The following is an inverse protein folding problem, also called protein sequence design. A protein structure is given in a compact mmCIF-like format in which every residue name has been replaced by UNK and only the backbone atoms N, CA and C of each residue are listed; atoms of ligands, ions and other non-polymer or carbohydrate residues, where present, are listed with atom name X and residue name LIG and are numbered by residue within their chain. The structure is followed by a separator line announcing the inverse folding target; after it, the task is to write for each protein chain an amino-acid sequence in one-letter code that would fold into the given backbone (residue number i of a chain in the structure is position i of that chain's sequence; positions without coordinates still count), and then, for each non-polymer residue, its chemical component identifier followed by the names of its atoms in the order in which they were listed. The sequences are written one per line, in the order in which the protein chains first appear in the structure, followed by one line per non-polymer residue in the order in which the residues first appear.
data_IF_195187263364
#
_entry.id   IF_195187263364
#
_cell.length_a   1.000
_cell.length_b   1.000
_cell.length_c   1.000
_cell.angle_alpha   90.00
_cell.angle_beta   90.00
_cell.angle_gamma   90.00
#
_symmetry.space_group_name_H-M   'P 1'
#
loop_
_entity.id
_entity.type
_entity.pdbx_description
1 polymer ?
#
# COMPACT_ATOMS: atom_id res chain seq x y z
N UNK A 1 -3.16 -28.61 -18.41
CA UNK A 1 -3.76 -27.96 -16.99
C UNK A 1 -3.85 -26.82 -16.68
N UNK A 2 -4.74 -25.55 -17.33
CA UNK A 2 -4.86 -24.42 -17.00
C UNK A 2 -4.79 -24.49 -15.75
N UNK A 3 -3.96 -23.99 -15.00
CA UNK A 3 -3.89 -23.88 -13.32
C UNK A 3 -4.88 -22.62 -13.19
N UNK A 4 -6.28 -22.26 -12.61
CA UNK A 4 -6.94 -21.55 -12.57
C UNK A 4 -6.26 -20.51 -11.46
N UNK A 5 -5.41 -19.56 -12.21
CA UNK A 5 -4.16 -18.55 -11.73
C UNK A 5 -5.22 -17.69 -10.92
N UNK A 6 -4.99 -17.89 -9.39
CA UNK A 6 -5.74 -16.54 -8.55
C UNK A 6 -4.74 -15.53 -8.84
N UNK A 7 -5.81 -14.52 -9.17
CA UNK A 7 -5.07 -13.40 -9.49
C UNK A 7 -6.13 -12.01 -8.73
N UNK A 8 -5.32 -11.07 -8.41
CA UNK A 8 -6.01 -10.07 -7.94
C UNK A 8 -5.90 -8.72 -9.26
N UNK A 9 -6.12 -7.76 -9.33
CA UNK A 9 -6.33 -6.25 -10.33
C UNK A 9 -6.64 -5.34 -9.00
N UNK A 10 -5.34 -4.69 -8.86
CA UNK A 10 -5.51 -3.61 -8.42
C UNK A 10 -5.14 -2.05 -9.13
N UNK A 11 -5.73 -1.12 -9.05
CA UNK A 11 -6.15 0.33 -9.77
C UNK A 11 -5.60 1.06 -8.39
N UNK A 12 -5.04 1.48 -9.28
CA UNK A 12 -3.96 3.31 -8.56
C UNK A 12 -3.50 4.27 -9.22
N UNK A 13 -3.67 5.35 -8.29
CA UNK A 13 -3.28 6.49 -9.50
C UNK A 13 -1.94 6.84 -8.96
N UNK A 14 -1.17 7.08 -9.42
CA UNK A 14 0.07 7.71 -9.44
C UNK A 14 0.27 8.61 -8.47
N UNK A 15 1.22 8.64 -7.41
CA UNK A 15 1.50 9.85 -6.60
C UNK A 15 2.74 10.40 -7.02
N UNK A 16 2.29 12.06 -7.40
CA UNK A 16 3.11 13.10 -8.34
C UNK A 16 2.99 14.62 -7.85
N UNK A 17 4.12 15.07 -7.81
CA UNK A 17 3.51 16.65 -7.12
C UNK A 17 3.27 17.51 -8.24
N UNK A 18 2.77 17.33 -9.65
CA UNK A 18 1.91 18.13 -10.49
C UNK A 18 0.57 17.47 -10.05
N UNK A 19 -0.02 16.84 -9.53
CA UNK A 19 -1.24 16.25 -9.36
C UNK A 19 -1.66 16.33 -10.72
N UNK A 20 -1.05 15.62 -11.81
CA UNK A 20 -1.64 14.87 -12.82
C UNK A 20 -2.23 13.23 -12.33
N UNK A 21 -3.57 13.09 -13.45
CA UNK A 21 -3.51 11.52 -13.05
C UNK A 21 -3.65 11.04 -13.46
N UNK A 22 -2.15 10.01 -13.14
CA UNK A 22 -1.58 8.96 -13.81
C UNK A 22 -2.40 7.72 -13.28
N UNK A 23 -3.33 6.87 -13.77
CA UNK A 23 -3.97 5.91 -13.50
C UNK A 23 -3.19 4.73 -14.13
N UNK A 24 -3.06 3.61 -13.52
CA UNK A 24 -2.49 2.25 -13.52
C UNK A 24 -3.48 1.05 -13.34
N UNK A 25 -3.40 -0.21 -13.96
CA UNK A 25 -3.63 -0.97 -13.00
C UNK A 25 -2.69 -2.43 -13.12
N UNK A 26 -2.52 -3.22 -11.69
CA UNK A 26 -1.90 -4.32 -11.38
C UNK A 26 -2.46 -5.53 -11.09
N UNK A 27 -2.01 -6.29 -12.25
CA UNK A 27 -2.19 -7.86 -11.83
C UNK A 27 -1.34 -8.62 -10.77
N UNK A 28 -2.08 -8.80 -9.65
CA UNK A 28 -1.09 -9.84 -8.86
C UNK A 28 -0.78 -11.18 -8.96
N UNK A 29 -0.34 -12.19 -7.95
CA UNK A 29 -0.16 -13.53 -7.43
C UNK A 29 -0.90 -13.80 -6.68
N UNK A 30 -0.82 -14.91 -6.07
CA UNK A 30 -1.31 -15.15 -4.48
C UNK A 30 0.00 -14.91 -3.19
N UNK A 31 1.08 -14.37 -3.95
CA UNK A 31 2.30 -13.63 -3.07
C UNK A 31 2.33 -12.04 -3.25
N UNK A 32 1.47 -11.43 -3.74
CA UNK A 32 1.08 -9.93 -4.15
C UNK A 32 2.68 -9.35 -4.87
N UNK A 33 2.93 -10.37 -5.72
CA UNK A 33 4.01 -9.90 -6.74
C UNK A 33 2.99 -9.75 -7.78
N UNK A 34 3.70 -8.62 -8.52
CA UNK A 34 2.66 -7.85 -9.91
C UNK A 34 3.36 -8.60 -11.28
N UNK A 35 2.60 -9.55 -11.74
CA UNK A 35 2.84 -10.52 -12.91
C UNK A 35 2.39 -9.38 -14.41
N UNK A 36 1.51 -8.80 -14.28
CA UNK A 36 1.37 -7.54 -15.41
C UNK A 36 1.00 -5.99 -14.75
N UNK A 37 1.27 -5.50 -15.81
CA UNK A 37 0.96 -3.79 -15.36
C UNK A 37 0.44 -2.95 -17.03
N UNK A 38 -0.17 -2.05 -16.49
CA UNK A 38 -1.19 -1.10 -17.84
C UNK A 38 -1.21 0.71 -17.35
N UNK A 39 -0.49 1.36 -17.99
CA UNK A 39 -1.39 2.62 -17.43
C UNK A 39 -2.23 2.68 -18.61
N UNK A 40 -3.21 3.35 -17.50
CA UNK A 40 -4.87 3.48 -17.90
C UNK A 40 -4.94 4.93 -18.54
N UNK A 41 -5.20 5.53 -19.80
CA UNK A 41 -5.33 6.64 -20.10
C UNK A 41 -7.04 7.10 -20.16
N UNK A 42 -7.64 5.99 -20.73
CA UNK A 42 -8.96 5.63 -20.52
C UNK A 42 -9.89 4.83 -20.90
N UNK A 43 -10.69 4.68 -19.60
CA UNK A 43 -11.16 3.35 -18.90
C UNK A 43 -12.66 2.95 -19.84
N UNK A 44 -13.03 4.37 -20.15
CA UNK A 44 -14.48 4.50 -20.77
C UNK A 44 -14.01 3.83 -22.51
N UNK A 45 -13.18 4.11 -22.94
CA UNK A 45 -12.60 4.02 -24.43
C UNK A 45 -11.60 2.78 -24.81
N UNK A 46 -11.54 2.01 -23.72
CA UNK A 46 -10.16 1.15 -23.46
C UNK A 46 -9.06 1.37 -23.87
N UNK A 47 -8.68 2.46 -23.55
CA UNK A 47 -7.19 3.21 -24.18
C UNK A 47 -5.84 2.74 -23.16
N UNK A 48 -5.74 1.41 -23.03
CA UNK A 48 -4.66 1.02 -21.91
C UNK A 48 -3.04 0.87 -22.51
N UNK A 49 -2.15 1.44 -22.17
CA UNK A 49 -0.77 0.54 -22.69
C UNK A 49 -0.05 0.02 -21.86
N UNK A 50 0.24 -1.25 -22.40
CA UNK A 50 1.39 -1.95 -21.49
C UNK A 50 2.42 -1.39 -20.65
N UNK A 51 2.97 -1.40 -19.68
CA UNK A 51 4.47 -1.58 -18.91
C UNK A 51 5.44 -2.35 -18.91
N UNK A 52 5.78 -2.93 -19.99
CA UNK A 52 7.04 -4.35 -20.19
C UNK A 52 7.76 -4.72 -19.65
N UNK A 53 8.32 -3.22 -18.54
CA UNK A 53 9.41 -3.51 -17.41
C UNK A 53 8.73 -2.41 -16.31
N UNK A 54 7.94 -2.77 -15.86
CA UNK A 54 7.15 -2.38 -14.44
C UNK A 54 8.36 -1.99 -13.32
N UNK A 55 9.21 -2.99 -12.66
CA UNK A 55 10.09 -3.09 -11.96
C UNK A 55 11.50 -1.57 -12.21
N UNK A 56 11.57 -1.83 -13.69
CA UNK A 56 12.52 -0.68 -13.78
C UNK A 56 12.09 1.16 -14.39
N UNK A 57 10.23 1.26 -15.03
CA UNK A 57 9.72 1.75 -15.12
C UNK A 57 9.33 2.68 -13.72
N UNK A 58 8.84 1.63 -13.40
CA UNK A 58 7.87 2.49 -11.56
C UNK A 58 9.04 2.15 -10.09
N UNK A 59 10.48 2.26 -10.87
CA UNK A 59 11.00 2.41 -9.61
C UNK A 59 11.35 2.83 -8.97
N UNK A 60 10.64 3.21 -7.53
CA UNK A 60 10.42 4.32 -6.60
C UNK A 60 9.17 4.85 -6.85
N UNK A 61 8.64 4.84 -7.20
CA UNK A 61 7.58 5.70 -8.29
C UNK A 61 6.28 4.62 -7.09
N UNK A 62 5.80 5.72 -5.88
CA UNK A 62 4.18 5.89 -5.12
C UNK A 62 3.30 5.54 -5.46
N UNK A 63 1.83 4.92 -5.12
CA UNK A 63 0.75 4.64 -5.45
C UNK A 63 0.29 4.85 -4.73
N UNK A 64 -1.05 5.40 -5.14
CA UNK A 64 -2.54 5.63 -4.01
C UNK A 64 -3.59 4.29 -4.76
N UNK A 65 -3.91 3.87 -3.78
CA UNK A 65 -5.05 2.76 -4.07
C UNK A 65 -6.21 3.32 -4.29
N UNK A 66 -6.65 3.20 -5.15
CA UNK A 66 -8.60 3.63 -5.38
C UNK A 66 -8.70 2.15 -5.19
N UNK A 67 -9.21 0.89 -6.03
CA UNK A 67 -9.90 -0.14 -5.52
C UNK A 67 -9.14 -1.46 -5.93
N UNK A 68 -9.70 -2.59 -5.31
CA UNK A 68 -8.98 -3.67 -5.63
C UNK A 68 -10.35 -4.72 -6.62
N UNK A 69 -10.05 -5.47 -7.70
CA UNK A 69 -10.97 -6.58 -8.40
C UNK A 69 -10.46 -7.88 -8.18
N UNK A 70 -11.28 -8.88 -7.98
CA UNK A 70 -10.74 -10.21 -8.47
C UNK A 70 -11.69 -11.13 -9.11
N UNK A 71 -11.11 -12.28 -10.05
CA UNK A 71 -11.98 -12.73 -11.08
C UNK A 71 -12.96 -13.39 -10.27
N UNK A 72 -13.92 -13.36 -10.62
CA UNK A 72 -15.10 -14.24 -9.52
C UNK A 72 -15.35 -15.62 -10.11
N UNK A 73 -14.71 -16.14 -11.28
CA UNK A 73 -14.67 -17.78 -11.69
C UNK A 73 -13.88 -18.59 -11.00
N UNK A 74 -13.05 -17.97 -9.99
CA UNK A 74 -12.19 -18.71 -9.23
C UNK A 74 -12.35 -18.46 -7.66
N UNK A 75 -11.79 -19.71 -6.89
CA UNK A 75 -11.51 -19.61 -5.52
C UNK A 75 -10.92 -18.15 -5.28
N UNK A 76 -11.06 -17.10 -4.74
CA UNK A 76 -10.21 -15.98 -4.74
C UNK A 76 -9.39 -15.79 -2.90
N UNK A 77 -10.39 -16.94 -1.86
CA UNK A 77 -9.91 -16.63 -0.25
C UNK A 77 -8.39 -16.54 -0.30
N UNK A 78 -7.66 -17.36 -0.39
CA UNK A 78 -6.38 -17.08 0.26
C UNK A 78 -5.86 -16.01 -0.13
N UNK A 79 -5.79 -15.46 -1.45
CA UNK A 79 -5.19 -13.87 -1.85
C UNK A 79 -6.36 -12.69 -1.75
N UNK A 80 -7.53 -13.23 -1.05
CA UNK A 80 -8.28 -12.17 -0.54
C UNK A 80 -7.74 -11.63 1.36
N UNK A 81 -7.72 -12.59 1.87
CA UNK A 81 -6.96 -13.58 3.10
C UNK A 81 -5.72 -12.74 3.23
N UNK A 82 -4.40 -13.05 2.09
CA UNK A 82 -3.10 -12.33 2.09
C UNK A 82 -3.26 -10.78 2.35
N UNK A 83 -4.17 -10.23 1.38
CA UNK A 83 -4.31 -9.15 1.35
C UNK A 83 -4.88 -8.25 1.84
N UNK A 84 -5.83 -9.04 2.55
CA UNK A 84 -6.42 -8.18 4.14
C UNK A 84 -5.52 -8.41 5.07
N UNK A 85 -4.69 -9.47 5.44
CA UNK A 85 -3.79 -9.37 6.74
C UNK A 85 -2.48 -8.00 6.71
N UNK A 86 -2.30 -7.89 5.03
CA UNK A 86 -1.09 -6.92 4.80
C UNK A 86 -1.82 -5.65 5.10
N UNK A 87 -2.73 -5.35 4.35
CA UNK A 87 -3.75 -4.12 4.93
C UNK A 87 -3.96 -3.83 6.61
N UNK A 88 -4.38 -4.99 7.36
CA UNK A 88 -4.22 -4.66 8.94
C UNK A 88 -3.08 -4.91 9.53
N UNK A 89 -2.46 -4.93 8.55
CA UNK A 89 -0.86 -4.98 9.48
C UNK A 89 -0.36 -3.60 9.40
N UNK A 90 -0.77 -2.60 8.30
CA UNK A 90 -0.12 -1.85 8.52
C UNK A 90 -1.23 -0.60 9.00
N UNK A 91 -2.09 -1.38 9.66
CA UNK A 91 -3.35 -0.80 10.36
C UNK A 91 -4.33 0.35 9.68
N UNK A 92 -4.46 -0.54 8.51
CA UNK A 92 -6.15 -0.26 7.42
C UNK A 92 -6.93 -1.16 7.73
N UNK A 93 -8.19 -0.79 7.88
CA UNK A 93 -9.70 -2.02 8.38
C UNK A 93 -10.02 -1.69 6.97
N UNK A 94 -10.09 -2.95 6.85
CA UNK A 94 -11.61 -3.21 5.49
C UNK A 94 -12.43 -3.58 6.35
N UNK A 95 -13.44 -2.52 5.72
CA UNK A 95 -15.37 -2.98 5.92
C UNK A 95 -15.81 -3.65 4.91
N UNK A 96 -16.75 -4.43 5.45
CA UNK A 96 -17.62 -5.18 4.86
C UNK A 96 -16.87 -6.17 3.42
N UNK A 97 -16.14 -6.96 4.08
CA UNK A 97 -15.32 -8.14 3.46
C UNK A 97 -16.24 -8.68 2.93
N UNK A 98 -16.14 -9.29 1.39
CA UNK A 98 -17.04 -10.78 1.00
C UNK A 98 -17.12 -11.60 1.68
N UNK A 99 -18.51 -12.34 2.12
CA UNK A 99 -18.29 -13.75 3.04
C UNK A 99 -18.30 -14.78 2.54
N UNK A 100 -17.13 -15.22 2.86
CA UNK A 100 -16.35 -16.76 2.48
C UNK A 100 -17.22 -17.55 1.92
N UNK A 101 -19.09 -17.44 1.67
CA UNK A 101 -19.84 -17.89 0.33
C UNK A 101 -19.66 -16.57 -0.73
N UNK A 102 -19.96 -15.77 -0.54
CA UNK A 102 -19.24 -14.36 -1.87
C UNK A 102 -18.17 -14.60 -2.20
N UNK A 103 -16.73 -14.70 -1.72
CA UNK A 103 -15.58 -14.79 -2.10
C UNK A 103 -15.86 -15.86 -3.14
N UNK A 104 -16.29 -17.00 -3.75
CA UNK A 104 -15.84 -17.73 -4.31
C UNK A 104 -16.74 -16.91 -6.13
N UNK A 105 -17.56 -15.45 -6.27
CA UNK A 105 -18.10 -15.03 -7.06
C UNK A 105 -18.15 -13.66 -7.35
N UNK A 106 -16.84 -12.90 -6.91
CA UNK A 106 -17.52 -11.53 -6.93
C UNK A 106 -16.28 -10.72 -7.60
N UNK A 107 -17.51 -10.32 -8.90
CA UNK A 107 -17.21 -8.79 -9.43
C UNK A 107 -17.11 -7.62 -8.68
N UNK A 108 -17.04 -7.65 -7.05
CA UNK A 108 -16.93 -7.09 -5.83
C UNK A 108 -15.60 -6.45 -5.81
N UNK A 109 -15.33 -5.47 -5.07
CA UNK A 109 -14.33 -4.59 -4.25
C UNK A 109 -14.01 -5.30 -3.05
N UNK A 110 -12.86 -5.57 -3.00
CA UNK A 110 -12.63 -6.48 -1.55
C UNK A 110 -13.30 -5.63 -0.55
N UNK A 111 -13.48 -4.57 -0.29
CA UNK A 111 -14.27 -3.89 0.71
C UNK A 111 -14.30 -2.72 0.64
N UNK A 112 -14.67 -1.80 1.81
CA UNK A 112 -14.54 -0.37 1.65
C UNK A 112 -13.10 -0.15 2.80
N UNK A 113 -12.24 0.51 1.96
CA UNK A 113 -11.05 0.90 2.26
C UNK A 113 -11.09 1.93 2.75
N UNK A 114 -10.82 2.05 4.48
CA UNK A 114 -11.24 3.44 5.42
C UNK A 114 -10.64 4.54 5.13
N UNK A 115 -9.20 4.26 4.70
CA UNK A 115 -7.78 5.64 4.66
C UNK A 115 -7.42 5.24 3.42
N UNK A 116 -6.47 6.15 3.11
CA UNK A 116 -5.79 6.48 1.67
C UNK A 116 -4.85 5.62 2.14
N UNK A 117 -4.60 4.38 1.35
CA UNK A 117 -3.52 3.41 1.39
C UNK A 117 -2.72 3.59 0.04
N UNK A 118 -1.74 3.62 0.17
CA UNK A 118 -0.12 4.09 -0.54
C UNK A 118 1.17 2.89 -0.34
N UNK A 119 1.36 3.09 -1.89
CA UNK A 119 2.37 1.53 -1.86
C UNK A 119 3.28 1.71 -3.28
N UNK A 120 4.38 0.91 -2.91
CA UNK A 120 5.19 1.09 -3.95
C UNK A 120 5.45 -0.56 -4.20
N UNK A 121 6.49 -0.99 -5.49
CA UNK A 121 6.81 -2.14 -5.28
C UNK A 121 8.65 -2.34 -4.92
N UNK A 122 9.20 -3.54 -4.30
CA UNK A 122 10.15 -3.68 -4.23
C UNK A 122 10.89 -4.47 -5.03
N UNK A 123 12.30 -4.27 -5.18
CA UNK A 123 12.94 -4.63 -6.13
C UNK A 123 12.60 -6.22 -6.61
N UNK A 124 12.35 -7.15 -5.89
CA UNK A 124 11.38 -8.90 -6.11
C UNK A 124 10.32 -8.45 -6.40
N UNK A 125 9.53 -6.99 -6.84
CA UNK A 125 8.21 -7.19 -7.57
C UNK A 125 6.84 -7.29 -6.62
N UNK A 126 7.41 -7.60 -5.47
CA UNK A 126 6.44 -7.59 -4.46
C UNK A 126 5.22 -6.07 -4.05
N UNK A 127 4.25 -5.81 -3.72
CA UNK A 127 3.59 -5.05 -3.23
C UNK A 127 3.54 -4.59 -1.90
N UNK A 128 4.59 -3.26 -1.32
CA UNK A 128 4.58 -3.03 -0.12
C UNK A 128 3.71 -2.14 -0.01
N UNK A 129 2.73 -2.28 1.30
CA UNK A 129 1.40 -1.17 1.51
C UNK A 129 2.60 -0.06 2.55
N UNK A 130 1.91 1.16 2.69
CA UNK A 130 2.52 2.03 3.91
C UNK A 130 1.21 2.03 4.79
N UNK A 131 1.57 2.34 5.81
CA UNK A 131 0.82 2.89 7.14
C UNK A 131 0.06 4.03 6.65
N UNK A 132 -1.19 4.15 6.62
CA UNK A 132 -2.03 5.58 6.61
C UNK A 132 -1.36 6.73 7.36
N UNK A 133 -1.15 7.86 6.74
CA UNK A 133 -0.85 9.01 7.26
C UNK A 133 -1.43 9.66 8.86
N UNK A 134 -2.67 8.77 8.63
CA UNK A 134 -3.44 9.70 10.00
C UNK A 134 -3.10 9.04 11.14
N UNK A 135 -2.15 7.85 11.47
CA UNK A 135 -2.02 7.03 12.43
C UNK A 135 -0.32 7.66 13.01
N UNK A 136 0.43 8.35 12.26
CA UNK A 136 1.64 8.70 12.63
C UNK A 136 1.45 9.97 13.59
N UNK A 137 1.48 9.97 14.62
CA UNK A 137 1.46 11.50 15.71
C UNK A 137 3.02 11.59 16.09
N UNK A 138 3.20 12.92 15.58
CA UNK A 138 4.02 13.28 15.78
C UNK A 138 4.77 13.53 17.40
N UNK A 139 5.44 12.72 17.91
CA UNK A 139 5.61 12.58 19.11
C UNK A 139 6.62 14.00 19.60
N UNK A 140 6.36 14.97 20.18
CA UNK A 140 7.43 16.09 20.59
C UNK A 140 8.36 15.65 21.14
N UNK A 141 9.53 15.98 20.56
CA UNK A 141 10.79 15.54 21.48
C UNK A 141 10.66 16.27 22.69
N UNK A 142 10.39 15.68 23.73
CA UNK A 142 10.76 16.95 25.14
C UNK A 142 11.97 17.17 24.72
N UNK A 143 11.70 18.37 24.99
CA UNK A 143 13.14 19.13 25.59
C UNK A 143 13.60 18.49 26.58
N UNK A 144 15.01 18.45 26.70
CA UNK A 144 15.69 18.34 27.66
C UNK A 144 16.31 19.45 28.40
N UNK A 145 14.98 20.51 29.24
CA UNK A 145 15.19 21.43 29.66
C UNK A 145 16.44 21.16 30.90
N UNK A 146 17.44 21.43 30.61
CA UNK A 146 18.28 21.78 31.85
C UNK A 146 18.62 21.10 33.19
N UNK A 147 20.12 20.30 32.81
CA UNK A 147 20.22 19.73 34.42
C UNK A 147 21.23 21.22 33.96
N UNK A 148 20.70 21.44 35.73
CA UNK A 148 21.51 22.81 36.53
C UNK A 148 23.20 22.15 36.66
N UNK A 149 23.89 23.10 36.08
CA UNK A 149 25.14 22.81 36.84
C UNK A 149 25.29 22.97 37.94
N UNK A 150 25.72 22.48 38.92
CA UNK A 150 26.63 22.56 40.37
C UNK A 150 27.36 23.13 40.02
N UNK A 151 27.46 24.56 40.18
CA UNK A 151 28.70 25.65 41.18
C UNK A 151 29.14 24.85 42.14
N UNK A 152 30.63 24.38 41.58
CA UNK A 152 31.71 24.20 42.95
C UNK A 152 31.72 25.19 43.12
N UNK A 153 31.72 25.24 44.89
CA UNK A 153 32.46 26.51 45.89
C UNK A 153 33.88 26.66 45.20
N UNK A 154 34.11 27.56 45.32
CA UNK A 154 36.06 27.85 45.58
C UNK A 154 36.45 27.09 47.15
N UNK A 155 37.10 26.67 47.16
CA UNK A 155 38.46 26.16 48.13
C UNK A 155 39.22 27.68 48.47
N UNK A 156 38.53 28.20 49.96
CA UNK A 156 39.19 28.91 50.73
C UNK A 156 40.78 28.54 51.02
N UNK A 157 42.18 29.36 50.14
CA UNK A 157 43.14 28.84 50.78
C UNK A 157 43.58 29.69 52.38
N UNK A 158 43.57 28.46 53.23
CA UNK A 158 44.12 28.75 54.28
C UNK A 158 45.36 29.65 54.51
N UNK A 159 45.60 31.13 54.72
CA UNK A 159 46.96 31.29 55.52
C UNK A 159 46.36 32.56 55.88
#
# INVERSE_FOLDING_TARGET
MTENAREILINATRVNPAHTTDLYEFVLNDSLYVIECVRVESLAEGIIYPVNNYLLDLKNVLFELNHVRVNPRVDNTEIIENLTQRLEAIGVEVINPPSQESMAMCYRPLGEITENVRFYFNESGNVIFLCPNAKLRAIQAVKSENVHPIKKQPDQPMK
#
